data_IF_367367880018
#
_entry.id   IF_367367880018
#
_cell.length_a   1.000
_cell.length_b   1.000
_cell.length_c   1.000
_cell.angle_alpha   90.00
_cell.angle_beta   90.00
_cell.angle_gamma   90.00
#
_symmetry.space_group_name_H-M   'P 1'
#
loop_
_entity.id
_entity.type
_entity.pdbx_description
1 polymer ?
#
# COMPACT_ATOMS: atom_id res chain seq x y z
N UNK A 1 -6.61 0.89 16.08
CA UNK A 1 -5.13 1.08 16.39
C UNK A 1 -4.70 1.15 14.92
N UNK A 2 -3.34 1.83 14.66
CA UNK A 2 -2.88 1.68 12.83
C UNK A 2 -2.26 0.73 12.84
N UNK A 3 -3.24 -0.23 12.22
CA UNK A 3 -2.59 -1.31 11.13
C UNK A 3 -3.37 -1.73 9.70
N UNK A 4 -2.44 -1.79 9.25
CA UNK A 4 -2.77 -2.17 7.25
C UNK A 4 -3.65 -3.30 7.80
N UNK A 5 -4.76 -3.53 6.60
CA UNK A 5 -5.67 -3.91 6.71
C UNK A 5 -5.08 -5.36 5.51
N UNK A 6 -5.64 -6.30 5.81
CA UNK A 6 -5.70 -7.44 5.14
C UNK A 6 -5.29 -7.64 3.68
N UNK A 7 -5.89 -6.44 3.45
CA UNK A 7 -6.49 -6.03 1.64
C UNK A 7 -5.11 -5.13 1.14
N UNK A 8 -4.46 -4.23 2.13
CA UNK A 8 -3.37 -3.93 1.65
C UNK A 8 -1.91 -4.58 2.10
N UNK A 9 -1.87 -5.79 3.31
CA UNK A 9 -0.83 -6.56 3.44
C UNK A 9 -0.99 -7.92 2.04
N UNK A 10 -2.39 -8.43 1.75
CA UNK A 10 -2.24 -8.92 0.17
C UNK A 10 -1.61 -8.27 -0.72
N UNK A 11 -2.34 -6.94 -0.59
CA UNK A 11 -1.77 -6.42 -1.97
C UNK A 11 -0.24 -5.64 -2.33
N UNK A 12 0.12 -5.44 -1.07
CA UNK A 12 1.81 -5.82 -1.02
C UNK A 12 2.45 -6.91 -1.44
N UNK A 13 2.31 -7.90 -0.92
CA UNK A 13 2.46 -9.63 -1.10
C UNK A 13 2.28 -9.64 -2.66
N UNK A 14 1.24 -9.32 -3.66
CA UNK A 14 0.82 -9.08 -5.10
C UNK A 14 2.25 -8.43 -5.65
N UNK A 15 2.13 -7.11 -4.98
CA UNK A 15 3.47 -6.52 -5.55
C UNK A 15 4.79 -6.79 -5.58
N UNK A 16 5.21 -7.08 -4.65
CA UNK A 16 6.51 -7.86 -4.06
C UNK A 16 6.75 -8.89 -4.78
N UNK A 17 5.99 -10.05 -5.18
CA UNK A 17 5.96 -11.10 -6.21
C UNK A 17 6.51 -10.54 -7.99
N UNK A 18 5.77 -9.56 -7.97
CA UNK A 18 5.63 -8.88 -9.65
C UNK A 18 6.62 -7.99 -9.64
N UNK A 19 7.67 -7.67 -8.61
CA UNK A 19 8.79 -7.30 -8.84
C UNK A 19 10.11 -8.13 -8.35
N UNK A 20 9.37 -9.38 -8.01
CA UNK A 20 10.55 -10.41 -7.83
C UNK A 20 10.56 -10.80 -9.20
N UNK A 21 9.79 -11.35 -9.83
CA UNK A 21 9.94 -11.55 -11.38
C UNK A 21 10.34 -11.42 -12.44
N UNK A 22 10.56 -9.69 -12.16
CA UNK A 22 10.65 -8.54 -12.91
C UNK A 22 12.19 -8.52 -12.65
N UNK A 23 12.51 -8.53 -11.67
CA UNK A 23 14.36 -8.97 -11.09
C UNK A 23 14.97 -9.97 -12.14
N UNK A 24 14.07 -10.87 -11.93
CA UNK A 24 14.84 -12.80 -12.93
C UNK A 24 14.69 -12.27 -13.91
N UNK A 25 13.98 -11.24 -14.52
CA UNK A 25 13.78 -10.97 -16.04
C UNK A 25 14.81 -9.82 -16.89
N UNK A 26 15.10 -9.17 -15.67
CA UNK A 26 16.02 -8.16 -16.55
C UNK A 26 17.75 -8.39 -16.55
N UNK A 27 17.45 -8.59 -17.58
CA UNK A 27 18.77 -8.93 -18.63
C UNK A 27 18.18 -8.40 -19.90
N UNK A 28 17.67 -7.03 -20.52
CA UNK A 28 17.59 -5.97 -21.27
C UNK A 28 16.07 -6.00 -21.79
N UNK A 29 14.98 -5.76 -20.97
CA UNK A 29 13.69 -5.65 -21.59
C UNK A 29 13.20 -4.64 -21.17
N UNK A 30 12.24 -3.27 -21.67
CA UNK A 30 11.17 -2.27 -21.02
C UNK A 30 10.21 -2.47 -20.36
N UNK A 31 9.87 -1.91 -19.90
CA UNK A 31 8.36 -1.31 -18.56
C UNK A 31 7.49 -2.68 -19.48
N UNK A 32 7.48 -2.83 -20.78
CA UNK A 32 6.23 -3.31 -21.77
C UNK A 32 6.33 -4.58 -22.11
N UNK A 33 7.49 -5.69 -21.80
CA UNK A 33 7.78 -6.90 -21.39
C UNK A 33 7.94 -7.59 -20.71
N UNK A 34 7.30 -7.35 -19.49
CA UNK A 34 6.97 -7.79 -18.52
C UNK A 34 6.01 -9.26 -18.22
N UNK A 35 6.40 -10.24 -17.70
CA UNK A 35 5.39 -11.77 -17.47
C UNK A 35 4.50 -11.10 -16.49
N UNK A 36 3.07 -11.12 -16.74
CA UNK A 36 2.08 -10.68 -16.15
C UNK A 36 1.78 -12.04 -14.72
N UNK A 37 1.36 -11.82 -13.58
CA UNK A 37 1.47 -12.56 -12.37
C UNK A 37 0.35 -13.03 -12.55
N UNK A 38 0.25 -13.97 -12.22
CA UNK A 38 -1.03 -14.83 -12.63
C UNK A 38 -1.87 -14.49 -10.91
N UNK A 39 -2.73 -14.51 -10.60
CA UNK A 39 -3.94 -14.36 -9.39
C UNK A 39 -3.59 -15.83 -8.51
N UNK A 40 -3.44 -16.27 -9.52
CA UNK A 40 -3.60 -18.15 -9.02
C UNK A 40 -2.10 -18.46 -8.24
N UNK A 41 -1.51 -18.14 -8.77
CA UNK A 41 -0.11 -18.48 -8.72
C UNK A 41 0.81 -17.92 -7.25
N UNK A 42 0.05 -16.73 -7.50
CA UNK A 42 0.36 -15.62 -6.19
C UNK A 42 -0.71 -16.02 -5.05
N UNK A 43 -1.25 -16.82 -4.75
CA UNK A 43 -2.56 -16.99 -4.29
C UNK A 43 -2.00 -18.83 -3.65
N UNK A 44 -1.71 -19.57 -4.57
CA UNK A 44 -0.87 -20.97 -4.35
C UNK A 44 0.57 -20.43 -3.39
N UNK A 45 0.99 -19.37 -3.93
CA UNK A 45 2.45 -19.25 -3.53
C UNK A 45 2.71 -18.67 -1.86
N UNK A 46 1.56 -17.96 -1.32
CA UNK A 46 1.75 -17.28 -0.44
C UNK A 46 0.46 -17.49 0.80
N UNK A 47 -0.23 -18.65 0.22
CA UNK A 47 -1.22 -18.71 0.58
C UNK A 47 -2.44 -17.85 0.69
N UNK A 48 -2.73 -16.57 0.30
CA UNK A 48 -3.52 -15.96 0.32
C UNK A 48 -4.47 -16.29 -0.38
N UNK A 49 -6.37 -16.05 0.09
CA UNK A 49 -7.31 -16.06 -0.33
C UNK A 49 -7.32 -15.62 -1.56
N UNK A 50 -7.68 -16.50 -2.42
CA UNK A 50 -8.00 -16.14 -3.95
C UNK A 50 -9.05 -15.23 -4.65
N UNK A 51 -10.40 -15.21 -3.95
CA UNK A 51 -11.51 -14.49 -4.23
C UNK A 51 -11.01 -13.24 -3.43
N UNK A 52 -10.20 -12.84 -2.67
CA UNK A 52 -10.02 -11.86 -2.09
C UNK A 52 -8.85 -11.21 -3.03
N UNK A 53 -7.89 -11.93 -2.97
CA UNK A 53 -7.21 -11.32 -4.03
C UNK A 53 -7.31 -10.73 -5.43
N UNK A 54 -8.17 -11.62 -5.62
CA UNK A 54 -8.96 -10.98 -7.53
C UNK A 54 -9.40 -10.13 -7.44
N UNK A 55 -10.11 -9.66 -6.00
CA UNK A 55 -11.06 -8.54 -5.79
C UNK A 55 -10.19 -7.32 -5.72
N UNK A 56 -8.43 -7.79 -4.80
CA UNK A 56 -8.09 -6.17 -4.99
C UNK A 56 -7.28 -5.98 -6.11
N UNK A 57 -6.45 -6.94 -6.47
CA UNK A 57 -6.11 -6.98 -8.03
C UNK A 57 -6.80 -6.14 -9.16
N UNK A 58 -8.58 -6.59 -9.02
CA UNK A 58 -9.07 -5.74 -10.54
C UNK A 58 -9.30 -4.03 -9.70
N UNK A 59 -9.21 -4.11 -8.07
CA UNK A 59 -9.74 -3.04 -7.86
C UNK A 59 -8.40 -1.94 -8.44
N UNK A 60 -7.31 -2.01 -7.96
CA UNK A 60 -5.35 -1.64 -8.33
C UNK A 60 -5.70 -1.59 -9.55
N UNK A 61 -6.21 -2.63 -10.78
CA UNK A 61 -6.58 -2.32 -12.20
C UNK A 61 -7.32 -1.70 -11.86
N UNK A 62 -8.72 -1.46 -11.53
CA UNK A 62 -9.71 -0.19 -12.28
C UNK A 62 -9.00 1.20 -11.77
N UNK A 63 -8.13 0.98 -10.75
CA UNK A 63 -7.45 2.58 -10.57
C UNK A 63 -6.05 3.12 -10.95
N UNK A 64 -5.64 2.04 -12.18
CA UNK A 64 -4.33 2.20 -12.81
C UNK A 64 -3.45 1.82 -12.31
N UNK A 65 -3.32 1.43 -11.03
CA UNK A 65 -1.81 1.10 -10.26
C UNK A 65 -1.46 -0.24 -10.90
N UNK A 66 -2.20 -1.50 -12.07
CA UNK A 66 -2.07 -2.58 -12.25
C UNK A 66 -2.67 -2.53 -13.94
N UNK A 67 -2.13 -3.06 -14.88
CA UNK A 67 -2.85 -3.86 -16.24
C UNK A 67 -3.21 -5.03 -15.92
N UNK A 68 -4.50 -5.15 -16.27
CA UNK A 68 -5.00 -6.63 -16.58
C UNK A 68 -4.40 -7.00 -17.75
N UNK A 69 -3.67 -8.30 -18.08
CA UNK A 69 -3.90 -8.90 -19.57
C UNK A 69 -4.64 -10.42 -19.64
N UNK A 70 -5.09 -10.36 -20.94
CA UNK A 70 -6.00 -11.14 -20.91
C UNK A 70 -5.42 -12.83 -22.13
N UNK A 71 -5.92 -13.72 -21.68
CA UNK A 71 -5.23 -14.85 -22.36
C UNK A 71 -4.39 -16.14 -21.85
N UNK A 72 -4.48 -17.01 -22.58
CA UNK A 72 -3.75 -17.95 -21.60
C UNK A 72 -2.38 -18.24 -20.95
N UNK A 73 -1.97 -17.30 -20.98
CA UNK A 73 -0.29 -16.48 -20.01
C UNK A 73 -0.83 -15.07 -19.56
N UNK A 74 -2.19 -14.84 -19.67
CA UNK A 74 -2.67 -13.60 -18.70
C UNK A 74 -2.48 -13.29 -17.20
N UNK A 75 -2.59 -12.25 -17.01
CA UNK A 75 -2.77 -12.11 -15.81
C UNK A 75 -2.64 -10.33 -15.53
N UNK A 76 -1.80 -9.93 -13.93
CA UNK A 76 -1.87 -8.84 -13.67
C UNK A 76 -0.06 -8.30 -13.80
N UNK A 77 0.03 -6.78 -14.39
CA UNK A 77 1.16 -6.35 -14.33
C UNK A 77 1.14 -4.95 -14.01
N UNK A 78 2.51 -4.64 -13.42
CA UNK A 78 2.61 -2.92 -13.05
C UNK A 78 2.21 -2.46 -14.12
N UNK A 79 1.57 -0.85 -14.03
CA UNK A 79 1.27 -0.42 -14.99
C UNK A 79 2.26 0.94 -14.87
N UNK A 80 2.56 1.38 -13.73
CA UNK A 80 3.33 2.50 -12.95
C UNK A 80 4.65 2.27 -12.81
N UNK A 81 5.72 3.09 -12.47
CA UNK A 81 7.13 2.66 -12.03
C UNK A 81 7.24 2.59 -10.68
N UNK A 82 7.52 1.54 -9.96
CA UNK A 82 7.16 1.39 -9.01
C UNK A 82 7.98 2.33 -7.40
N UNK A 83 9.04 3.09 -8.05
CA UNK A 83 9.73 4.36 -7.33
C UNK A 83 8.52 5.70 -7.65
N UNK A 84 7.67 5.09 -8.53
CA UNK A 84 6.97 7.11 -8.63
C UNK A 84 5.87 6.22 -8.00
N UNK A 85 5.06 5.67 -7.44
CA UNK A 85 4.46 5.19 -6.61
C UNK A 85 4.13 5.26 -5.30
N UNK A 86 3.38 5.76 -4.52
CA UNK A 86 3.52 6.42 -2.76
C UNK A 86 3.06 5.17 -2.41
N UNK A 87 3.16 4.43 -0.95
CA UNK A 87 2.24 3.64 0.06
C UNK A 87 1.27 4.33 0.18
N UNK A 88 1.06 5.61 0.37
CA UNK A 88 -0.35 6.61 0.28
C UNK A 88 -1.16 5.76 -0.68
N UNK A 89 -0.80 5.68 -2.23
CA UNK A 89 -1.56 6.34 -3.33
C UNK A 89 -2.33 4.35 -2.86
N UNK A 90 -1.52 3.68 -2.72
CA UNK A 90 -1.99 2.55 -2.61
C UNK A 90 -3.16 2.09 -1.44
N UNK A 91 -2.50 2.67 -0.45
CA UNK A 91 -3.67 2.36 0.80
C UNK A 91 -4.80 3.03 0.48
N UNK A 92 -4.68 4.40 -0.02
CA UNK A 92 -5.88 5.43 -0.20
C UNK A 92 -7.33 4.59 -1.75
N UNK A 93 -6.30 3.76 -2.53
CA UNK A 93 -7.27 2.99 -3.28
C UNK A 93 -7.45 2.23 -2.91
N UNK A 94 -7.04 1.18 -1.62
CA UNK A 94 -7.84 0.31 -1.15
C UNK A 94 -8.64 0.66 0.18
N UNK A 95 -8.34 1.33 0.35
CA UNK A 95 -8.90 1.64 1.95
C UNK A 95 -9.53 2.89 2.00
N UNK A 96 -9.62 4.17 1.70
CA UNK A 96 -10.31 5.57 0.96
C UNK A 96 -8.30 5.90 2.50
N UNK A 97 -8.66 7.33 2.46
CA UNK A 97 -7.82 8.39 3.11
C UNK A 97 -7.65 7.93 4.44
N UNK A 98 -6.01 7.46 4.34
CA UNK A 98 -5.91 7.17 5.96
C UNK A 98 -5.92 8.39 7.22
N UNK A 99 -6.38 8.23 8.30
CA UNK A 99 -6.73 9.55 8.97
C UNK A 99 -6.16 8.85 10.28
N UNK A 100 -5.42 9.56 10.94
CA UNK A 100 -4.95 9.01 12.61
C UNK A 100 -6.26 9.03 13.80
N UNK A 101 -6.81 10.60 13.15
CA UNK A 101 -8.18 10.25 14.10
C UNK A 101 -9.14 11.30 13.08
N UNK A 102 -10.75 11.03 13.83
CA UNK A 102 -11.46 11.48 12.60
C UNK A 102 -11.49 13.28 12.30
N UNK A 103 -10.97 13.85 13.16
CA UNK A 103 -11.03 15.20 12.72
C UNK A 103 -10.37 15.39 12.32
N UNK A 104 -9.10 14.60 11.50
CA UNK A 104 -7.81 14.83 10.75
C UNK A 104 -8.34 14.06 9.13
N UNK A 105 -9.83 14.06 9.31
CA UNK A 105 -10.17 13.53 7.58
C UNK A 105 -9.99 14.75 6.47
N UNK A 106 -10.27 14.24 5.29
CA UNK A 106 -10.24 15.58 4.44
C UNK A 106 -11.66 16.31 4.67
N UNK A 107 -11.51 18.08 4.13
CA UNK A 107 -12.10 18.88 4.07
C UNK A 107 -13.87 18.55 4.14
N UNK A 108 -13.94 17.93 3.35
CA UNK A 108 -15.52 17.81 2.41
C UNK A 108 -16.18 16.86 4.05
N UNK A 109 -15.28 16.02 4.37
CA UNK A 109 -15.69 14.85 5.97
C UNK A 109 -15.69 15.48 7.11
N UNK A 110 -14.86 16.67 7.38
CA UNK A 110 -14.39 17.56 8.54
C UNK A 110 -15.54 18.04 9.49
N UNK A 111 -17.08 17.96 8.44
CA UNK A 111 -18.08 18.96 9.36
C UNK A 111 -18.68 17.90 9.88
N UNK A 112 -18.76 16.49 9.49
CA UNK A 112 -19.61 15.37 9.79
C UNK A 112 -18.78 14.99 11.13
N UNK A 113 -17.42 14.72 10.76
CA UNK A 113 -16.38 14.27 12.25
C UNK A 113 -16.34 15.17 13.15
N UNK A 114 -16.47 16.36 12.92
CA UNK A 114 -16.51 16.76 14.19
C UNK A 114 -17.81 17.04 14.89
N UNK A 115 -18.81 17.26 13.99
CA UNK A 115 -20.56 17.10 14.82
C UNK A 115 -20.57 15.97 15.63
N UNK A 116 -20.39 14.71 15.11
CA UNK A 116 -19.89 13.74 15.87
C UNK A 116 -18.87 13.34 17.15
N UNK A 117 -17.82 14.62 17.16
CA UNK A 117 -16.83 14.38 18.10
C UNK A 117 -17.52 15.46 19.47
N UNK A 118 -17.99 14.60 20.65
CA UNK A 118 -18.47 15.55 22.14
C UNK A 118 -17.03 16.55 22.32
N UNK A 119 -15.91 16.35 22.20
CA UNK A 119 -14.86 17.55 22.45
C UNK A 119 -14.50 18.13 21.32
N UNK A 120 -15.44 18.32 20.40
CA UNK A 120 -14.76 18.99 19.08
C UNK A 120 -14.33 20.01 19.32
N UNK A 121 -14.46 20.79 20.36
CA UNK A 121 -14.56 22.32 20.68
C UNK A 121 -13.67 23.03 21.38
N UNK A 122 -13.29 21.78 22.90
CA UNK A 122 -12.46 21.54 23.70
C UNK A 122 -11.46 21.22 23.75
N UNK A 123 -11.36 20.44 22.26
CA UNK A 123 -10.47 19.48 22.58
C UNK A 123 -9.06 20.08 22.22
N UNK A 124 -8.20 19.41 23.36
CA UNK A 124 -6.43 19.96 23.73
C UNK A 124 -5.50 19.93 22.67
N UNK A 125 -6.08 18.43 22.80
CA UNK A 125 -5.05 17.25 21.82
C UNK A 125 -5.24 17.41 20.37
N UNK A 126 -6.11 18.28 19.51
CA UNK A 126 -6.59 18.49 18.21
C UNK A 126 -5.15 19.15 17.46
N UNK A 127 -4.87 19.95 17.69
CA UNK A 127 -3.24 20.82 17.49
C UNK A 127 -2.68 19.65 17.17
N UNK A 128 -2.49 18.82 18.36
CA UNK A 128 -0.77 17.97 18.32
C UNK A 128 -1.47 16.85 17.45
N UNK A 129 -2.80 16.12 16.86
CA UNK A 129 -3.24 15.18 16.32
C UNK A 129 -3.04 15.65 14.98
N UNK A 130 -3.31 16.86 14.64
CA UNK A 130 -3.48 17.40 13.02
C UNK A 130 -1.64 17.06 12.50
N UNK A 131 -0.78 17.83 13.52
CA UNK A 131 0.65 17.82 13.35
C UNK A 131 0.79 16.14 13.13
N UNK A 132 0.79 15.22 14.06
CA UNK A 132 0.99 13.84 13.72
C UNK A 132 0.54 13.33 12.29
N UNK A 133 -1.02 13.79 12.19
CA UNK A 133 -1.41 13.35 10.89
C UNK A 133 -0.97 13.73 9.76
N UNK A 134 -0.24 14.48 9.75
CA UNK A 134 0.78 15.64 8.69
C UNK A 134 1.83 14.39 8.62
N UNK A 135 2.86 14.71 9.48
CA UNK A 135 3.84 13.73 9.60
C UNK A 135 3.42 12.07 8.84
N UNK A 136 2.80 11.85 9.34
CA UNK A 136 2.16 10.73 9.17
C UNK A 136 1.94 10.14 7.29
N UNK A 137 1.16 11.26 6.92
CA UNK A 137 0.68 11.55 5.59
C UNK A 137 2.06 11.79 4.47
N UNK A 138 3.29 12.39 4.89
CA UNK A 138 4.24 12.89 4.46
C UNK A 138 5.26 11.82 4.23
N UNK A 139 5.62 10.88 5.50
CA UNK A 139 5.69 9.68 5.39
C UNK A 139 5.33 8.61 4.32
N UNK A 140 3.99 8.20 4.66
CA UNK A 140 3.80 7.43 3.41
C UNK A 140 3.31 7.84 1.91
N UNK A 141 3.11 9.09 1.96
CA UNK A 141 3.49 9.59 0.33
C UNK A 141 4.90 9.68 -0.32
N UNK A 142 6.03 9.83 0.88
CA UNK A 142 7.45 10.06 0.58
C UNK A 142 7.80 8.43 0.07
N UNK A 143 7.32 7.32 0.80
CA UNK A 143 7.49 6.08 1.04
C UNK A 143 7.05 5.41 -0.31
N UNK A 144 8.18 4.77 -1.33
CA UNK A 144 7.61 3.97 -1.83
C UNK A 144 7.55 2.97 -2.19
N UNK A 145 6.30 2.25 -3.69
CA UNK A 145 6.18 0.66 -3.18
C UNK A 145 7.51 -0.03 -3.58
N UNK A 146 8.41 0.94 -4.45
CA UNK A 146 9.89 0.49 -4.30
C UNK A 146 10.52 -0.18 -3.10
N UNK A 147 10.30 0.84 -2.26
CA UNK A 147 11.25 1.03 -1.06
C UNK A 147 10.26 -0.26 0.07
N UNK A 148 9.31 -0.47 0.00
CA UNK A 148 8.93 -1.65 0.84
C UNK A 148 8.59 -2.95 0.54
N UNK A 149 8.64 -2.98 -1.14
CA UNK A 149 8.25 -4.26 -2.20
C UNK A 149 9.59 -4.65 -3.27
N UNK A 150 10.73 -3.78 -2.63
CA UNK A 150 12.20 -4.78 -3.62
C UNK A 150 12.29 -6.09 -2.94
N UNK A 151 12.88 -6.98 -4.03
CA UNK A 151 13.26 -8.01 -3.70
C UNK A 151 14.90 -7.35 -2.41
N UNK A 152 14.62 -8.13 -0.83
CA UNK A 152 15.43 -7.54 0.00
C UNK A 152 16.47 -8.71 0.12
N UNK A 153 17.86 -9.12 -0.13
CA UNK A 153 18.32 -10.10 0.43
C UNK A 153 18.06 -10.54 1.82
N UNK A 154 18.00 -11.59 1.90
CA UNK A 154 17.12 -11.87 2.93
C UNK A 154 18.23 -12.09 4.37
N UNK A 155 18.40 -10.73 5.29
CA UNK A 155 19.31 -10.12 6.54
C UNK A 155 17.88 -10.29 7.52
N UNK A 156 18.52 -11.55 8.00
CA UNK A 156 17.00 -11.44 9.09
C UNK A 156 16.76 -10.22 9.70
N UNK A 157 16.07 -9.67 10.21
CA UNK A 157 15.30 -8.74 10.92
C UNK A 157 16.31 -8.04 12.06
N UNK A 158 16.79 -6.72 11.38
CA UNK A 158 18.00 -6.19 13.29
C UNK A 158 17.40 -5.90 14.35
N UNK A 159 17.03 -6.52 14.71
CA UNK A 159 16.45 -6.55 16.27
C UNK A 159 16.58 -4.96 16.45
N UNK A 160 15.37 -3.89 16.80
CA UNK A 160 15.19 -2.97 17.38
C UNK A 160 16.15 -2.81 18.37
N UNK A 161 16.75 -2.01 17.87
CA UNK A 161 18.01 -1.37 19.70
C UNK A 161 16.68 -0.47 20.05
N UNK A 162 16.05 -0.92 20.88
CA UNK A 162 15.32 0.40 21.95
C UNK A 162 16.31 0.39 22.79
N UNK A 163 17.31 1.88 22.46
CA UNK A 163 18.44 2.48 23.54
C UNK A 163 17.18 3.05 24.64
N UNK A 164 17.05 2.75 25.63
CA UNK A 164 16.82 2.59 26.84
C UNK A 164 17.94 3.97 27.30
N UNK A 165 17.75 5.35 27.25
CA UNK A 165 18.38 5.86 27.91
C UNK A 165 17.48 6.21 29.04
N UNK A 166 18.57 6.55 30.29
CA UNK A 166 18.03 6.68 31.72
C UNK A 166 17.46 8.09 31.90
#
# INVERSE_FOLDING_TARGET
MLALTKRTEYALIALHYMLEQNAVAQSGQGLGDRPPASAREISERFNVPLPLLMNILKKLSADGILISIRGAKGGYALSADPKKLSLSQLIKSLEGPVAVVDCACPPEQLKAAMANCKTSVTCPIRGPMHVLHHRLADFLESTTIWDVCRPHPTTAPTPLQISSTP
#
